data_IF_727471192662
#
_entry.id   IF_727471192662
#
_cell.length_a   1.000
_cell.length_b   1.000
_cell.length_c   1.000
_cell.angle_alpha   90.00
_cell.angle_beta   90.00
_cell.angle_gamma   90.00
#
_symmetry.space_group_name_H-M   'P 1'
#
loop_
_entity.id
_entity.type
_entity.pdbx_description
1 polymer ?
#
# COMPACT_ATOMS: atom_id res chain seq x y z
N UNK A 1 -15.93 -25.60 -13.92
CA UNK A 1 -16.94 -24.29 -13.89
C UNK A 1 -16.11 -23.68 -12.56
N UNK A 2 -15.27 -22.39 -12.65
CA UNK A 2 -14.86 -21.88 -11.73
C UNK A 2 -16.00 -22.11 -10.05
N UNK A 3 -15.48 -22.57 -9.07
CA UNK A 3 -17.03 -22.33 -8.42
C UNK A 3 -16.85 -20.67 -7.78
N UNK A 4 -18.00 -20.28 -7.66
CA UNK A 4 -18.41 -18.82 -7.20
C UNK A 4 -18.99 -17.96 -7.91
N UNK A 5 -19.43 -18.56 -9.40
CA UNK A 5 -19.48 -17.16 -10.43
C UNK A 5 -21.06 -17.31 -9.84
N UNK A 6 -22.15 -18.25 -9.24
CA UNK A 6 -23.36 -17.67 -8.86
C UNK A 6 -23.40 -17.35 -7.43
N UNK A 7 -22.35 -17.15 -7.13
CA UNK A 7 -22.16 -16.19 -5.89
C UNK A 7 -21.58 -14.46 -5.66
N UNK A 8 -21.65 -13.89 -7.03
CA UNK A 8 -21.11 -12.57 -7.10
C UNK A 8 -22.17 -11.30 -6.84
N UNK A 9 -21.39 -10.58 -6.03
CA UNK A 9 -22.20 -9.41 -5.33
C UNK A 9 -22.63 -8.93 -6.74
N UNK A 10 -24.48 -8.69 -6.80
CA UNK A 10 -24.92 -8.13 -7.78
C UNK A 10 -24.43 -6.32 -7.96
N UNK A 11 -24.97 -5.96 -9.16
CA UNK A 11 -25.19 -4.22 -9.12
C UNK A 11 -25.02 -3.88 -8.40
N UNK A 12 -23.89 -2.61 -7.57
CA UNK A 12 -24.16 -1.90 -6.32
C UNK A 12 -23.31 -0.31 -6.51
N UNK A 13 -23.85 0.49 -6.09
CA UNK A 13 -23.24 1.41 -6.63
C UNK A 13 -22.27 1.65 -4.75
N UNK A 14 -21.00 1.80 -5.33
CA UNK A 14 -19.80 1.87 -3.91
C UNK A 14 -19.70 3.21 -3.68
N UNK A 15 -19.85 3.11 -2.29
CA UNK A 15 -19.20 4.39 -1.83
C UNK A 15 -18.72 4.35 -0.36
N UNK A 16 -17.56 5.41 -0.27
CA UNK A 16 -16.82 4.82 0.80
C UNK A 16 -16.17 6.55 1.10
N UNK A 17 -16.21 6.64 2.23
CA UNK A 17 -15.07 7.99 2.74
C UNK A 17 -13.87 7.56 3.18
N UNK A 18 -12.71 7.82 3.14
CA UNK A 18 -11.43 7.64 4.41
C UNK A 18 -11.33 8.54 4.86
N UNK A 19 -10.21 8.33 5.69
CA UNK A 19 -9.06 9.14 6.73
C UNK A 19 -8.13 8.65 6.99
N UNK A 20 -6.74 9.54 6.48
CA UNK A 20 -5.68 8.55 7.10
C UNK A 20 -4.95 9.80 7.78
N UNK A 21 -4.09 9.68 9.12
CA UNK A 21 -3.05 10.56 9.64
C UNK A 21 -1.42 9.73 9.38
N UNK A 22 -0.46 10.66 8.98
CA UNK A 22 1.04 9.62 9.28
C UNK A 22 1.66 11.03 10.25
N UNK A 23 2.50 10.33 11.17
CA UNK A 23 3.45 10.75 11.80
C UNK A 23 4.94 10.30 11.76
N UNK A 24 5.66 11.10 11.64
CA UNK A 24 7.30 10.75 11.25
C UNK A 24 7.49 10.40 13.09
N UNK A 25 8.74 9.80 12.45
CA UNK A 25 9.14 9.03 14.10
C UNK A 25 10.73 9.47 13.79
N UNK A 26 11.37 11.01 14.02
CA UNK A 26 12.48 11.23 14.11
C UNK A 26 13.43 10.49 15.01
N UNK A 27 12.92 9.99 16.15
CA UNK A 27 13.98 9.17 16.98
C UNK A 27 14.25 7.99 16.50
N UNK A 28 13.19 7.23 15.56
CA UNK A 28 13.34 6.21 15.07
C UNK A 28 14.26 6.24 13.06
N UNK A 29 14.38 7.67 13.11
CA UNK A 29 15.22 7.69 11.27
C UNK A 29 16.29 8.29 11.90
N UNK A 30 17.37 8.11 11.15
CA UNK A 30 18.64 8.84 10.84
C UNK A 30 19.48 8.56 10.06
N UNK A 31 20.95 8.96 9.26
CA UNK A 31 21.79 8.02 9.07
C UNK A 31 22.20 6.82 8.92
N UNK A 32 22.45 6.07 7.93
CA UNK A 32 22.75 4.51 8.24
C UNK A 32 23.87 4.50 7.71
N UNK A 33 24.44 5.21 6.43
CA UNK A 33 25.66 5.43 5.92
C UNK A 33 25.87 5.98 4.51
N UNK A 34 26.62 7.05 4.37
CA UNK A 34 27.30 8.07 3.81
C UNK A 34 25.68 8.94 3.58
N UNK A 35 25.15 8.97 2.45
CA UNK A 35 23.95 9.87 1.90
C UNK A 35 22.75 9.21 2.57
N UNK A 36 23.03 7.94 2.93
CA UNK A 36 21.86 7.15 3.21
C UNK A 36 21.14 6.95 4.20
N UNK A 37 19.73 7.73 4.30
CA UNK A 37 19.07 7.90 5.38
C UNK A 37 18.03 6.99 5.45
N UNK A 38 17.25 6.36 7.17
CA UNK A 38 16.62 5.38 7.59
C UNK A 38 15.35 6.56 7.47
N UNK A 39 14.20 6.86 7.26
CA UNK A 39 12.80 7.16 7.59
C UNK A 39 11.51 6.29 8.07
N UNK A 40 11.85 6.53 9.19
CA UNK A 40 10.05 5.63 9.97
C UNK A 40 9.09 6.54 9.52
N UNK A 41 8.04 5.97 9.68
CA UNK A 41 6.98 6.70 10.18
C UNK A 41 5.58 5.54 10.49
N UNK A 42 5.01 6.29 10.94
CA UNK A 42 3.77 5.47 11.46
C UNK A 42 2.44 5.86 11.11
N UNK A 43 1.65 5.44 10.95
CA UNK A 43 0.06 6.15 9.84
C UNK A 43 -1.26 5.44 10.71
N UNK A 44 -2.12 6.20 10.92
CA UNK A 44 -3.58 5.45 10.98
C UNK A 44 -4.58 6.04 10.11
N UNK A 45 -5.58 5.03 9.76
CA UNK A 45 -6.45 5.11 8.71
C UNK A 45 -8.00 4.86 8.88
N UNK A 46 -8.89 5.01 9.13
CA UNK A 46 -10.43 4.49 9.26
C UNK A 46 -10.70 5.03 7.57
N UNK A 47 -11.89 3.77 7.53
CA UNK A 47 -12.86 4.11 6.23
C UNK A 47 -14.36 3.84 6.35
N UNK A 48 -14.98 4.33 5.99
CA UNK A 48 -16.46 3.91 5.89
C UNK A 48 -17.07 3.92 4.67
N UNK A 49 -17.91 3.38 4.70
CA UNK A 49 -18.76 2.77 3.38
C UNK A 49 -19.56 1.90 3.24
N UNK A 50 -20.55 1.49 2.16
CA UNK A 50 -21.21 0.49 2.03
C UNK A 50 -20.00 -1.20 1.09
N UNK A 51 -18.31 -0.60 0.90
CA UNK A 51 -18.16 -1.18 0.66
C UNK A 51 -17.24 -1.79 1.45
N UNK A 52 -16.18 -0.94 2.00
CA UNK A 52 -15.66 -1.71 3.67
C UNK A 52 -15.64 -0.58 4.36
N UNK A 53 -15.35 -1.14 5.76
CA UNK A 53 -15.54 -0.06 7.01
C UNK A 53 -14.64 -0.81 7.83
N UNK A 54 -13.31 0.12 7.93
CA UNK A 54 -12.46 -0.79 8.67
C UNK A 54 -11.66 0.71 9.45
N UNK A 55 -10.84 -0.20 10.39
CA UNK A 55 -9.46 1.23 11.17
C UNK A 55 -8.34 0.36 11.11
N UNK A 56 -7.61 0.95 10.58
CA UNK A 56 -6.06 0.26 10.41
C UNK A 56 -5.27 0.85 11.07
N UNK A 57 -4.14 0.58 11.61
CA UNK A 57 -2.53 1.06 11.93
C UNK A 57 -1.85 0.16 11.40
N UNK A 58 -0.52 1.47 10.89
CA UNK A 58 0.67 0.46 10.43
C UNK A 58 2.20 1.41 10.88
N UNK A 59 3.12 0.72 10.13
CA UNK A 59 4.53 1.37 10.17
C UNK A 59 5.15 0.93 9.08
N UNK A 60 5.73 1.94 8.29
CA UNK A 60 6.75 2.60 7.37
C UNK A 60 8.02 2.39 7.81
N UNK A 61 8.71 1.88 7.08
CA UNK A 61 10.30 2.44 6.48
C UNK A 61 11.23 2.19 5.59
N UNK A 62 11.45 3.30 5.29
CA UNK A 62 12.46 3.71 4.09
C UNK A 62 13.43 3.81 4.11
N UNK A 63 14.11 3.01 3.15
CA UNK A 63 15.78 3.66 3.37
C UNK A 63 15.77 4.17 2.24
N UNK A 64 16.83 5.15 1.76
CA UNK A 64 17.07 6.05 0.75
C UNK A 64 17.77 6.86 0.89
N UNK A 65 18.45 8.01 -0.30
CA UNK A 65 18.39 9.39 0.34
C UNK A 65 17.57 10.22 -0.17
N UNK A 66 17.77 11.11 1.19
CA UNK A 66 16.84 12.40 1.17
C UNK A 66 15.12 12.35 0.53
N UNK A 67 14.70 11.38 1.44
CA UNK A 67 13.46 10.85 0.86
C UNK A 67 11.96 11.34 1.81
N UNK A 68 10.97 11.80 1.12
CA UNK A 68 10.10 12.23 1.98
C UNK A 68 8.64 10.87 1.96
N UNK A 69 8.52 11.22 3.34
CA UNK A 69 7.69 9.99 3.99
C UNK A 69 6.43 9.63 2.43
N UNK A 70 6.67 8.34 2.93
CA UNK A 70 6.50 7.68 1.96
C UNK A 70 4.77 6.65 2.73
N UNK A 71 3.73 6.50 1.70
CA UNK A 71 2.72 5.92 2.57
C UNK A 71 2.21 4.75 1.87
N UNK A 72 2.02 3.68 2.14
CA UNK A 72 1.13 2.74 1.80
C UNK A 72 0.09 3.07 1.40
N UNK A 73 -0.77 3.25 0.35
CA UNK A 73 -1.74 2.99 -0.39
C UNK A 73 -2.47 2.13 -0.23
N UNK A 74 -4.05 2.39 0.40
CA UNK A 74 -4.95 1.23 1.06
C UNK A 74 -5.16 0.47 -0.71
N UNK A 75 -5.58 -0.73 -0.10
CA UNK A 75 -5.71 -1.90 -1.00
C UNK A 75 -6.81 -1.57 -2.08
N UNK A 76 -6.46 -1.86 -3.63
CA UNK A 76 -7.30 -1.05 -4.74
C UNK A 76 -7.59 0.69 -5.02
N UNK A 77 -6.62 1.25 -4.20
CA UNK A 77 -5.84 2.45 -4.90
C UNK A 77 -4.71 2.79 -5.10
N UNK A 78 -4.28 3.22 -6.40
CA UNK A 78 -3.59 3.64 -7.08
C UNK A 78 -2.02 3.94 -6.26
N UNK A 79 -1.43 3.33 -6.08
CA UNK A 79 -0.26 3.56 -5.04
C UNK A 79 0.90 5.20 -5.38
N UNK A 80 0.43 6.31 -5.13
CA UNK A 80 1.01 6.62 -5.40
C UNK A 80 2.53 7.08 -4.03
N UNK A 81 3.56 6.45 -4.03
CA UNK A 81 4.46 7.00 -3.51
C UNK A 81 4.63 8.47 -3.54
N UNK A 82 4.26 9.23 -2.85
CA UNK A 82 4.17 10.84 -3.05
C UNK A 82 5.50 11.22 -2.48
N UNK A 83 6.48 11.42 -3.57
CA UNK A 83 7.93 11.86 -3.34
C UNK A 83 8.23 12.43 -4.61
N UNK A 84 8.25 13.61 -4.99
CA UNK A 84 9.22 14.14 -6.13
C UNK A 84 10.88 14.26 -4.93
N UNK A 85 11.44 13.63 -5.61
CA UNK A 85 12.75 12.99 -5.50
C UNK A 85 13.85 14.68 -5.89
N UNK A 86 13.78 15.28 -4.73
CA UNK A 86 14.97 16.75 -4.97
C UNK A 86 16.15 16.34 -4.11
N UNK A 87 16.77 16.41 -4.95
CA UNK A 87 18.36 15.42 -4.42
C UNK A 87 19.16 14.50 -4.96
N UNK A 88 20.44 15.07 -4.96
CA UNK A 88 21.43 13.94 -5.37
C UNK A 88 21.97 12.78 -4.95
N UNK A 89 21.35 11.89 -5.62
CA UNK A 89 21.37 10.62 -4.90
C UNK A 89 21.30 9.42 -5.92
N UNK A 90 22.52 8.75 -5.98
CA UNK A 90 22.55 7.83 -6.76
C UNK A 90 22.40 6.03 -5.90
N UNK A 91 22.13 5.12 -5.92
CA UNK A 91 22.26 3.65 -5.23
C UNK A 91 23.54 3.27 -6.01
N UNK A 92 23.64 2.70 -7.24
CA UNK A 92 24.39 1.82 -7.81
C UNK A 92 25.68 2.56 -9.00
N UNK A 93 24.52 3.35 -9.38
CA UNK A 93 25.45 4.46 -10.62
C UNK A 93 24.63 6.08 -10.16
N UNK A 94 25.40 7.06 -10.65
CA UNK A 94 25.09 8.50 -10.44
C UNK A 94 23.62 8.73 -10.73
N UNK A 95 23.17 8.18 -12.06
CA UNK A 95 22.35 8.40 -12.62
C UNK A 95 20.88 7.43 -11.88
N UNK A 96 21.25 7.08 -10.98
CA UNK A 96 20.18 6.17 -10.84
C UNK A 96 19.54 6.31 -9.39
N UNK A 97 18.41 6.80 -8.50
CA UNK A 97 18.25 6.78 -7.28
C UNK A 97 17.44 5.12 -6.85
N UNK A 98 17.20 5.02 -5.99
CA UNK A 98 16.94 3.90 -5.81
C UNK A 98 16.07 3.95 -3.81
N UNK A 99 15.19 3.64 -3.86
CA UNK A 99 14.49 3.90 -2.17
C UNK A 99 13.68 2.00 -1.92
N UNK A 100 14.21 1.96 -1.26
CA UNK A 100 13.45 0.59 -0.40
C UNK A 100 12.57 0.76 0.65
N UNK A 101 11.18 0.52 0.20
CA UNK A 101 10.33 0.37 1.68
C UNK A 101 9.92 -0.64 2.16
N UNK A 102 9.77 -0.72 3.15
CA UNK A 102 8.84 -1.87 4.51
C UNK A 102 8.14 -1.29 4.94
N UNK A 103 7.10 -2.49 4.88
CA UNK A 103 5.98 -1.64 5.68
C UNK A 103 4.87 -2.95 6.59
N UNK A 104 4.52 -2.56 7.33
CA UNK A 104 3.55 -3.76 8.26
C UNK A 104 2.05 -2.79 8.31
N UNK A 105 1.06 -3.38 8.30
CA UNK A 105 0.07 -3.04 8.73
C UNK A 105 -1.15 -4.19 9.34
N UNK A 106 -1.71 -3.61 10.21
CA UNK A 106 -2.77 -4.17 11.02
C UNK A 106 -4.65 -3.77 10.55
N UNK A 107 -5.30 -4.50 10.63
CA UNK A 107 -6.40 -3.52 10.10
C UNK A 107 -7.80 -4.42 10.82
N UNK A 108 -8.66 -3.65 11.40
CA UNK A 108 -9.48 -4.20 12.19
C UNK A 108 -10.73 -4.17 11.06
N UNK A 109 -11.34 -5.35 10.79
CA UNK A 109 -12.54 -4.83 9.82
C UNK A 109 -13.88 -5.24 10.27
N UNK A 110 -14.55 -4.04 10.17
CA UNK A 110 -16.07 -4.33 10.86
C UNK A 110 -16.85 -4.49 9.85
N UNK A 111 -16.75 -4.54 8.44
CA UNK A 111 -17.43 -4.62 7.19
C UNK A 111 -16.96 -4.53 6.15
N UNK A 112 -16.83 -5.79 5.28
CA UNK A 112 -16.54 -5.96 3.64
C UNK A 112 -17.68 -6.23 2.38
N UNK A 113 -17.97 -6.11 2.28
CA UNK A 113 -19.20 -6.17 0.57
C UNK A 113 -18.67 -7.55 0.20
N UNK A 114 -17.40 -7.60 -0.31
CA UNK A 114 -16.66 -8.86 -0.84
C UNK A 114 -16.91 -10.21 -0.47
N UNK A 115 -16.44 -9.74 0.93
CA UNK A 115 -17.16 -11.21 1.89
C UNK A 115 -18.15 -11.52 2.56
N UNK A 116 -18.87 -10.48 2.52
CA UNK A 116 -20.50 -10.53 3.59
C UNK A 116 -21.48 -10.40 2.80
N UNK A 117 -21.19 -9.81 1.49
CA UNK A 117 -22.43 -9.54 0.43
C UNK A 117 -23.04 -8.21 1.52
N UNK A 118 -24.26 -8.11 0.49
CA UNK A 118 -24.82 -6.53 0.52
C UNK A 118 -25.92 -6.58 1.97
N UNK A 119 -25.66 -5.51 3.18
CA UNK A 119 -25.88 -5.20 4.37
C UNK A 119 -27.73 -5.80 4.14
N UNK A 120 -28.13 -5.45 3.24
CA UNK A 120 -29.68 -5.18 2.93
C UNK A 120 -30.14 -6.39 2.17
N UNK A 121 -29.77 -7.64 1.75
CA UNK A 121 -29.98 -8.78 1.28
C UNK A 121 -29.47 -9.50 1.85
N UNK A 122 -30.01 -11.19 1.82
CA UNK A 122 -29.25 -12.59 1.59
C UNK A 122 -28.51 -12.52 0.93
N UNK A 123 -27.16 -11.90 0.82
CA UNK A 123 -26.18 -12.50 -0.34
C UNK A 123 -25.33 -13.66 0.26
N UNK A 124 -24.88 -14.70 -0.49
CA UNK A 124 -23.96 -15.66 0.06
C UNK A 124 -23.23 -14.97 0.31
N UNK A 125 -22.37 -15.41 1.68
CA UNK A 125 -21.32 -14.37 2.02
C UNK A 125 -20.50 -15.58 3.30
N UNK A 126 -18.92 -15.20 3.25
CA UNK A 126 -18.37 -16.01 3.89
C UNK A 126 -17.94 -15.53 5.13
N UNK A 127 -17.38 -16.26 6.20
CA UNK A 127 -17.26 -15.30 7.47
C UNK A 127 -15.54 -14.92 7.47
N UNK A 128 -15.78 -13.49 7.82
CA UNK A 128 -14.66 -12.54 7.54
C UNK A 128 -14.12 -12.40 9.04
N UNK A 129 -12.61 -12.45 8.88
CA UNK A 129 -12.36 -12.28 10.16
C UNK A 129 -11.86 -10.66 10.59
N UNK A 130 -12.31 -10.46 11.73
CA UNK A 130 -11.52 -9.26 12.04
C UNK A 130 -10.81 -7.94 12.14
N UNK A 131 -9.99 -9.52 12.19
CA UNK A 131 -8.33 -8.46 12.36
C UNK A 131 -7.60 -9.10 11.16
N UNK A 132 -7.14 -8.24 10.09
CA UNK A 132 -6.58 -8.87 9.04
C UNK A 132 -4.86 -8.23 8.62
N UNK A 133 -3.44 -8.46 8.69
CA UNK A 133 -1.92 -8.00 8.63
C UNK A 133 -1.64 -8.16 7.53
N UNK A 134 -1.19 -7.02 6.62
CA UNK A 134 -0.10 -7.16 5.47
C UNK A 134 0.95 -6.41 5.86
N UNK A 135 2.13 -7.23 5.22
CA UNK A 135 3.51 -7.45 5.17
C UNK A 135 3.84 -6.74 3.69
N UNK A 136 4.30 -5.69 4.02
CA UNK A 136 4.73 -5.18 2.65
C UNK A 136 6.26 -4.64 1.96
N UNK A 137 6.96 -4.83 1.26
CA UNK A 137 8.27 -4.43 0.47
C UNK A 137 8.16 -4.10 -0.53
N UNK A 138 8.99 -2.94 -0.95
CA UNK A 138 8.99 -1.96 -2.31
C UNK A 138 10.19 -1.72 -2.65
N UNK A 139 10.48 -1.44 -3.81
CA UNK A 139 11.74 -0.95 -4.37
C UNK A 139 11.18 0.07 -5.56
N UNK A 140 11.45 1.00 -5.37
CA UNK A 140 11.78 2.61 -6.24
C UNK A 140 12.64 2.59 -6.28
N UNK A 141 12.79 3.04 -8.24
CA UNK A 141 13.90 3.20 -8.66
C UNK A 141 13.69 4.88 -9.58
N UNK A 142 14.10 5.55 -9.42
CA UNK A 142 13.87 7.06 -9.70
C UNK A 142 14.84 7.30 -11.04
N UNK A 143 14.87 7.90 -11.61
CA UNK A 143 15.57 8.14 -13.36
C UNK A 143 15.94 9.61 -13.46
N UNK A 144 16.18 10.46 -13.04
CA UNK A 144 16.18 11.94 -13.08
C UNK A 144 16.44 12.21 -14.59
N UNK A 145 15.29 13.29 -14.89
CA UNK A 145 15.16 13.83 -15.92
C UNK A 145 16.68 14.73 -16.70
N UNK A 146 16.94 14.47 -17.93
CA UNK A 146 18.01 15.11 -18.32
C UNK A 146 17.81 16.59 -18.48
N UNK A 147 18.56 17.38 -17.78
CA UNK A 147 18.85 18.66 -17.87
C UNK A 147 18.16 19.79 -19.33
N UNK A 148 17.11 19.70 -19.32
CA UNK A 148 16.91 20.67 -19.92
C UNK A 148 15.38 19.81 -21.38
N UNK A 149 15.17 18.99 -20.76
CA UNK A 149 13.47 18.03 -21.22
C UNK A 149 12.81 18.29 -20.66
N UNK A 150 11.44 19.32 -21.21
CA UNK A 150 9.95 19.34 -20.91
C UNK A 150 9.61 17.93 -19.55
N UNK A 151 9.91 17.02 -20.18
CA UNK A 151 9.49 15.61 -19.18
C UNK A 151 10.14 15.77 -17.48
N UNK A 152 9.59 15.70 -16.74
CA UNK A 152 9.66 15.31 -14.94
C UNK A 152 10.40 13.60 -15.10
N UNK A 153 10.96 13.60 -14.20
CA UNK A 153 11.72 12.45 -13.86
C UNK A 153 10.92 11.08 -13.90
N UNK A 154 11.32 10.45 -14.58
CA UNK A 154 10.15 8.72 -14.53
C UNK A 154 11.32 7.81 -13.96
N UNK A 155 9.84 7.08 -13.09
CA UNK A 155 9.86 5.87 -12.11
C UNK A 155 9.84 4.68 -12.74
N UNK A 156 10.36 3.89 -12.21
CA UNK A 156 9.68 2.46 -11.79
C UNK A 156 9.86 1.80 -10.26
N UNK A 157 8.26 1.24 -10.21
CA UNK A 157 8.42 0.60 -9.12
C UNK A 157 7.58 -0.67 -8.47
N UNK A 158 8.34 -1.75 -8.26
CA UNK A 158 7.97 -2.48 -7.66
C UNK A 158 7.66 -2.87 -6.50
N UNK A 159 6.32 -3.30 -5.97
CA UNK A 159 5.51 -3.64 -4.85
C UNK A 159 5.29 -5.19 -4.59
N UNK A 160 5.65 -6.01 -3.31
CA UNK A 160 5.29 -7.11 -3.15
C UNK A 160 4.03 -6.80 -1.65
N UNK A 161 3.34 -7.23 -1.57
CA UNK A 161 2.25 -7.42 -0.20
C UNK A 161 1.78 -8.55 -0.08
N UNK A 162 2.19 -9.29 1.10
CA UNK A 162 1.81 -10.51 2.07
C UNK A 162 0.36 -10.54 3.04
N UNK A 163 -0.81 -10.96 2.59
CA UNK A 163 -1.97 -10.49 3.49
C UNK A 163 -2.09 -11.82 3.60
N UNK A 164 -2.49 -11.78 5.36
CA UNK A 164 -2.87 -12.42 6.35
C UNK A 164 -4.25 -13.20 5.48
N UNK A 165 -5.22 -14.68 5.97
CA UNK A 165 -6.29 -14.75 5.32
C UNK A 165 -7.70 -14.03 6.18
N UNK A 166 -8.26 -13.26 4.84
CA UNK A 166 -9.56 -12.33 4.84
C UNK A 166 -10.37 -12.97 5.88
N UNK A 167 -11.02 -14.38 5.71
CA UNK A 167 -11.77 -15.09 5.89
C UNK A 167 -11.59 -16.25 6.57
N UNK A 168 -12.81 -16.84 7.06
CA UNK A 168 -12.97 -18.62 7.48
C UNK A 168 -13.34 -19.38 6.59
N UNK A 169 -12.60 -20.54 6.56
CA UNK A 169 -13.08 -21.84 5.36
C UNK A 169 -12.50 -23.07 6.62
N UNK A 170 -13.54 -23.64 5.93
CA UNK A 170 -13.11 -25.30 6.32
C UNK A 170 -11.50 -25.76 6.58
N UNK A 171 -11.26 -25.24 4.70
CA UNK A 171 -9.89 -26.15 4.93
C UNK A 171 -8.98 -24.45 4.95
N UNK A 172 -8.18 -24.83 5.20
CA UNK A 172 -7.00 -23.70 5.70
C UNK A 172 -7.09 -22.79 4.25
N UNK A 173 -7.30 -21.23 4.68
CA UNK A 173 -7.51 -20.38 3.32
C UNK A 173 -6.22 -19.81 3.24
N UNK A 174 -5.31 -20.31 2.48
CA UNK A 174 -3.84 -19.49 2.01
C UNK A 174 -3.83 -18.32 1.92
N UNK A 175 -2.50 -17.68 2.45
CA UNK A 175 -1.97 -16.73 2.64
C UNK A 175 -1.78 -16.22 0.78
N UNK A 176 -2.34 -14.57 0.66
CA UNK A 176 -2.42 -14.05 -0.37
C UNK A 176 -1.08 -13.14 -0.77
N UNK A 177 -0.01 -13.85 -1.75
CA UNK A 177 1.10 -12.73 -1.65
C UNK A 177 0.52 -12.16 -3.43
N UNK A 178 0.49 -10.73 -3.41
CA UNK A 178 -0.19 -9.81 -4.61
C UNK A 178 1.27 -8.81 -5.03
N UNK A 179 1.81 -9.28 -5.89
CA UNK A 179 2.71 -8.13 -6.63
C UNK A 179 2.55 -7.20 -7.42
N UNK A 180 2.76 -5.91 -7.47
CA UNK A 180 2.67 -4.73 -8.39
C UNK A 180 3.77 -4.23 -8.87
N UNK A 181 3.55 -3.76 -10.52
CA UNK A 181 4.70 -3.27 -11.06
C UNK A 181 4.01 -1.69 -11.46
N UNK A 182 4.46 -0.58 -11.21
CA UNK A 182 4.28 0.71 -11.61
C UNK A 182 4.94 1.33 -12.24
N UNK A 183 4.75 2.04 -12.85
CA UNK A 183 5.57 3.11 -14.26
C UNK A 183 5.02 4.50 -14.01
N UNK A 184 5.40 5.25 -13.65
CA UNK A 184 4.92 7.18 -13.89
C UNK A 184 5.85 8.12 -14.12
N UNK A 185 5.83 9.29 -13.95
CA UNK A 185 6.29 10.55 -13.93
C UNK A 185 6.01 10.98 -13.28
N UNK A 186 6.83 11.93 -13.01
CA UNK A 186 6.66 13.17 -11.70
C UNK A 186 6.64 14.44 -12.20
N UNK A 187 5.88 15.41 -12.34
CA UNK A 187 5.62 16.39 -12.78
C UNK A 187 6.09 17.37 -11.59
#
# INVERSE_FOLDING_TARGET
RPQGWDHQVGTTLAVMVSAERRVAWPALSGPIAGNVRLHTAGYMRAALGNTMTYAAGGLTLTVGKNQPLVSPAPPGIVNRLAGGATGDTSCLWEWLQCTLVLGAEGRGMAYNLFLQGRPWREDPGVRPRRWVGDLMAGLRLDFPGTRGREHGPWFVQFRTTRRTAEFRAPTPVPRHTVGSLTLGIDF
#
